data_IF_446814562752
#
_entry.id   IF_446814562752
#
_cell.length_a   1.000
_cell.length_b   1.000
_cell.length_c   1.000
_cell.angle_alpha   90.00
_cell.angle_beta   90.00
_cell.angle_gamma   90.00
#
_symmetry.space_group_name_H-M   'P 1'
#
loop_
_entity.id
_entity.type
_entity.pdbx_description
1 polymer ?
#
# COMPACT_ATOMS: atom_id res chain seq x y z
N UNK A 1 -40.43 -7.74 -49.18
CA UNK A 1 -40.39 -7.68 -48.11
C UNK A 1 -38.61 -6.96 -48.05
N UNK A 2 -39.05 -5.66 -46.92
CA UNK A 2 -37.95 -5.08 -46.69
C UNK A 2 -36.38 -5.61 -45.84
N UNK A 3 -35.66 -6.13 -46.32
CA UNK A 3 -34.43 -7.01 -45.28
C UNK A 3 -34.26 -5.55 -44.21
N UNK A 4 -34.41 -6.21 -42.88
CA UNK A 4 -33.35 -5.28 -41.77
C UNK A 4 -32.00 -5.06 -41.78
N UNK A 5 -31.74 -4.40 -42.99
CA UNK A 5 -30.43 -4.10 -42.07
C UNK A 5 -30.01 -3.85 -40.71
N UNK A 6 -29.40 -5.10 -39.90
CA UNK A 6 -28.78 -5.57 -38.75
C UNK A 6 -27.97 -4.08 -39.10
N UNK A 7 -28.17 -3.38 -38.00
CA UNK A 7 -27.24 -2.48 -37.57
C UNK A 7 -26.14 -3.06 -36.93
N UNK A 8 -24.49 -3.32 -37.62
CA UNK A 8 -24.11 -3.65 -36.69
C UNK A 8 -23.13 -3.31 -35.28
N UNK A 9 -23.54 -3.94 -34.08
CA UNK A 9 -23.43 -3.34 -32.99
C UNK A 9 -21.48 -3.13 -32.86
N UNK A 10 -21.49 -1.84 -31.65
CA UNK A 10 -19.97 -1.53 -31.77
C UNK A 10 -19.91 -2.06 -30.24
N UNK A 11 -18.88 -3.10 -30.21
CA UNK A 11 -18.26 -3.66 -28.86
C UNK A 11 -17.26 -3.00 -28.06
N UNK A 12 -17.27 -2.51 -26.95
CA UNK A 12 -15.71 -2.56 -26.01
C UNK A 12 -15.50 -3.85 -25.41
N UNK A 13 -13.65 -4.32 -25.55
CA UNK A 13 -13.53 -5.16 -24.95
C UNK A 13 -12.98 -5.07 -23.50
N UNK A 14 -13.08 -5.21 -22.24
CA UNK A 14 -12.07 -4.60 -21.18
C UNK A 14 -11.64 -6.55 -20.26
N UNK A 15 -10.61 -6.53 -20.53
CA UNK A 15 -9.60 -7.14 -19.92
C UNK A 15 -8.54 -6.45 -18.51
N UNK A 16 -8.83 -8.02 -17.22
CA UNK A 16 -7.97 -7.07 -16.00
C UNK A 16 -7.63 -8.21 -15.81
N UNK A 17 -6.31 -8.24 -15.51
CA UNK A 17 -5.20 -9.58 -14.90
C UNK A 17 -5.07 -9.11 -13.50
N UNK A 18 -5.15 -10.27 -12.60
CA UNK A 18 -4.80 -10.25 -10.98
C UNK A 18 -3.62 -10.49 -11.27
N UNK A 19 -2.23 -9.89 -10.15
CA UNK A 19 -1.21 -10.71 -9.85
C UNK A 19 -1.49 -12.28 -9.10
N UNK A 20 -2.07 -12.44 -8.31
CA UNK A 20 -2.45 -14.11 -8.32
C UNK A 20 -2.09 -15.00 -9.22
N UNK A 21 -1.05 -15.63 -9.99
CA UNK A 21 -1.13 -16.56 -10.82
C UNK A 21 -1.48 -17.59 -10.92
N UNK A 22 -2.59 -17.99 -10.28
CA UNK A 22 -3.37 -19.16 -10.12
C UNK A 22 -4.53 -19.30 -10.69
N UNK A 23 -4.59 -20.05 -11.84
CA UNK A 23 -5.92 -20.52 -12.38
C UNK A 23 -6.70 -19.53 -13.66
N UNK A 24 -5.81 -18.25 -13.67
CA UNK A 24 -6.40 -17.54 -15.28
C UNK A 24 -5.84 -17.43 -16.66
N UNK A 25 -6.56 -17.73 -17.27
CA UNK A 25 -6.31 -17.27 -19.13
C UNK A 25 -5.12 -16.18 -18.97
N UNK A 26 -4.31 -16.33 -19.74
CA UNK A 26 -3.23 -15.63 -20.23
C UNK A 26 -4.15 -14.50 -20.92
N UNK A 27 -3.83 -12.96 -20.71
CA UNK A 27 -4.23 -11.47 -21.08
C UNK A 27 -4.91 -11.88 -22.77
N UNK A 28 -3.78 -12.65 -23.35
CA UNK A 28 -4.09 -12.95 -25.05
C UNK A 28 -4.74 -13.84 -25.12
N UNK A 29 -5.00 -14.65 -24.32
CA UNK A 29 -5.99 -15.82 -24.46
C UNK A 29 -6.98 -15.51 -24.18
N UNK A 30 -7.35 -14.44 -23.21
CA UNK A 30 -8.43 -13.99 -23.28
C UNK A 30 -9.07 -12.67 -24.07
N UNK A 31 -8.42 -12.06 -24.52
CA UNK A 31 -8.31 -11.53 -25.89
C UNK A 31 -8.93 -12.27 -26.74
N UNK A 32 -8.46 -13.51 -27.33
CA UNK A 32 -8.95 -14.15 -28.71
C UNK A 32 -10.49 -14.47 -28.19
N UNK A 33 -10.61 -14.93 -27.08
CA UNK A 33 -12.18 -15.63 -26.34
C UNK A 33 -13.16 -14.62 -26.94
N UNK A 34 -12.87 -12.88 -26.39
CA UNK A 34 -13.70 -12.02 -26.33
C UNK A 34 -13.91 -11.46 -27.67
N UNK A 35 -12.79 -11.64 -28.41
CA UNK A 35 -12.78 -11.02 -30.16
C UNK A 35 -13.68 -12.53 -30.80
N UNK A 36 -13.27 -13.61 -30.38
CA UNK A 36 -14.41 -14.58 -31.12
C UNK A 36 -15.66 -14.76 -30.97
N UNK A 37 -16.38 -14.46 -29.64
CA UNK A 37 -17.32 -14.24 -29.06
C UNK A 37 -17.93 -12.80 -30.10
N UNK A 38 -17.31 -11.66 -29.69
CA UNK A 38 -18.11 -10.29 -30.54
C UNK A 38 -18.16 -11.22 -32.03
N UNK A 39 -17.21 -11.56 -32.64
CA UNK A 39 -17.28 -12.10 -34.23
C UNK A 39 -18.94 -13.13 -34.41
N UNK A 40 -18.90 -13.79 -33.40
CA UNK A 40 -20.46 -14.99 -33.38
C UNK A 40 -21.28 -14.07 -33.48
N UNK A 41 -21.34 -13.00 -32.46
CA UNK A 41 -22.48 -12.07 -32.11
C UNK A 41 -22.76 -10.99 -32.78
N UNK A 42 -21.82 -11.00 -33.84
CA UNK A 42 -22.23 -10.09 -35.02
C UNK A 42 -21.59 -8.59 -34.55
N UNK A 43 -20.60 -8.40 -33.68
CA UNK A 43 -20.34 -7.05 -32.72
C UNK A 43 -18.98 -6.97 -33.06
N UNK A 44 -18.90 -5.20 -34.02
CA UNK A 44 -17.51 -4.97 -34.02
C UNK A 44 -16.88 -4.15 -33.06
N UNK A 45 -15.68 -4.50 -33.00
CA UNK A 45 -14.38 -4.16 -32.08
C UNK A 45 -13.27 -3.52 -32.43
N UNK A 46 -13.55 -2.43 -32.49
CA UNK A 46 -12.06 -1.51 -32.81
C UNK A 46 -11.11 -2.01 -32.15
N UNK A 47 -9.56 -1.95 -32.82
CA UNK A 47 -8.76 -1.98 -31.57
C UNK A 47 -8.38 -0.87 -30.54
N UNK A 48 -8.78 0.26 -30.95
CA UNK A 48 -8.78 1.43 -29.84
C UNK A 48 -10.09 1.02 -28.56
N UNK A 49 -11.04 0.29 -28.98
CA UNK A 49 -12.15 -0.05 -27.59
C UNK A 49 -11.33 -1.17 -27.22
N UNK A 50 -10.62 -1.57 -26.97
CA UNK A 50 -9.43 -2.87 -26.28
C UNK A 50 -8.49 -2.12 -25.09
N UNK A 51 -9.63 -2.39 -24.04
CA UNK A 51 -9.27 -1.77 -22.71
C UNK A 51 -8.13 -2.82 -21.89
N UNK A 52 -7.23 -2.65 -21.67
CA UNK A 52 -6.80 -3.59 -20.57
C UNK A 52 -5.79 -2.94 -19.17
N UNK A 53 -6.53 -3.17 -18.28
CA UNK A 53 -5.66 -3.10 -16.93
C UNK A 53 -4.42 -4.04 -16.25
N UNK A 54 -3.53 -4.30 -16.33
CA UNK A 54 -2.46 -4.99 -16.24
C UNK A 54 -2.37 -5.09 -14.42
N UNK A 55 -2.17 -5.94 -13.48
CA UNK A 55 -0.76 -5.65 -12.24
C UNK A 55 -1.62 -5.08 -11.47
N UNK A 56 -3.15 -4.45 -11.09
CA UNK A 56 -3.53 -3.73 -9.98
C UNK A 56 -3.91 -4.92 -9.28
N UNK A 57 -3.90 -4.69 -8.20
CA UNK A 57 -4.35 -5.49 -7.31
C UNK A 57 -6.16 -4.84 -6.73
N UNK A 58 -7.15 -5.45 -6.94
CA UNK A 58 -8.45 -5.13 -6.95
C UNK A 58 -8.89 -3.72 -5.80
N UNK A 59 -8.13 -3.34 -4.79
CA UNK A 59 -8.59 -2.63 -4.05
C UNK A 59 -8.77 -1.25 -4.25
N UNK A 60 -8.66 -0.16 -4.90
CA UNK A 60 -8.38 1.47 -5.39
C UNK A 60 -9.46 1.29 -6.63
N UNK A 61 -10.25 1.95 -6.59
CA UNK A 61 -11.13 2.32 -8.18
C UNK A 61 -10.25 3.22 -8.93
N UNK A 62 -9.38 4.44 -8.23
CA UNK A 62 -8.59 5.53 -8.91
C UNK A 62 -7.58 4.51 -9.47
N UNK A 63 -7.01 3.30 -9.37
CA UNK A 63 -6.00 2.77 -9.99
C UNK A 63 -6.01 2.07 -11.10
N UNK A 64 -7.57 2.10 -11.82
CA UNK A 64 -7.87 1.33 -13.52
C UNK A 64 -8.04 2.42 -14.88
N UNK A 65 -6.78 2.86 -14.79
CA UNK A 65 -7.09 3.81 -16.29
C UNK A 65 -7.91 3.50 -17.09
N UNK A 66 -7.87 2.52 -17.46
CA UNK A 66 -8.18 1.70 -18.83
C UNK A 66 -10.12 1.86 -18.99
N UNK A 67 -10.06 0.80 -17.20
CA UNK A 67 -11.65 0.97 -16.92
C UNK A 67 -12.12 2.29 -17.35
N UNK A 68 -11.70 3.28 -16.57
CA UNK A 68 -11.99 4.59 -16.34
C UNK A 68 -12.26 5.25 -17.45
N UNK A 69 -11.69 4.64 -18.46
CA UNK A 69 -11.09 5.53 -20.10
C UNK A 69 -12.48 4.75 -20.88
N UNK A 70 -12.45 3.70 -20.77
CA UNK A 70 -13.95 2.96 -21.10
C UNK A 70 -14.89 3.61 -21.21
N UNK A 71 -15.18 3.62 -19.27
CA UNK A 71 -16.72 4.35 -18.83
C UNK A 71 -17.03 5.75 -19.21
N UNK A 72 -15.86 6.29 -19.80
CA UNK A 72 -16.08 7.72 -19.90
C UNK A 72 -16.42 8.19 -21.74
N UNK A 73 -15.86 6.83 -22.08
CA UNK A 73 -16.30 6.49 -23.72
C UNK A 73 -17.56 6.11 -24.00
N UNK A 74 -17.87 5.31 -23.13
CA UNK A 74 -19.33 4.28 -23.45
C UNK A 74 -20.12 5.90 -22.82
N UNK A 75 -20.19 6.63 -21.81
CA UNK A 75 -20.72 7.97 -21.57
C UNK A 75 -20.58 9.03 -22.25
N UNK A 76 -19.92 8.90 -23.43
CA UNK A 76 -20.16 10.20 -24.58
C UNK A 76 -21.07 10.17 -25.49
N UNK A 77 -21.51 11.75 -25.56
CA UNK A 77 -23.03 11.76 -26.64
C UNK A 77 -22.79 11.02 -27.66
N UNK A 78 -21.76 10.75 -28.13
CA UNK A 78 -21.66 10.54 -29.25
C UNK A 78 -21.84 8.99 -29.58
N UNK A 79 -22.23 7.90 -28.82
CA UNK A 79 -22.64 6.81 -27.97
C UNK A 79 -21.87 5.94 -29.06
N UNK A 80 -20.21 5.77 -29.05
CA UNK A 80 -19.72 4.73 -29.95
C UNK A 80 -19.28 3.47 -29.50
N UNK A 81 -20.06 3.11 -28.44
CA UNK A 81 -20.07 1.67 -27.98
C UNK A 81 -22.13 1.15 -26.99
N UNK A 82 -22.23 -0.01 -28.00
CA UNK A 82 -23.31 -0.52 -27.75
C UNK A 82 -22.90 -1.63 -26.45
N UNK A 83 -22.43 -2.35 -26.55
CA UNK A 83 -21.62 -3.22 -25.82
C UNK A 83 -20.18 -3.65 -25.20
N UNK A 84 -20.13 -3.44 -23.75
CA UNK A 84 -19.08 -3.70 -23.19
C UNK A 84 -18.77 -5.45 -22.85
N UNK A 85 -17.68 -6.47 -23.59
CA UNK A 85 -17.66 -7.81 -23.54
C UNK A 85 -16.80 -7.67 -22.48
N UNK A 86 -16.58 -9.08 -21.66
CA UNK A 86 -15.72 -9.39 -20.13
C UNK A 86 -15.68 -10.55 -19.94
N UNK A 87 -14.45 -11.43 -19.88
CA UNK A 87 -14.52 -12.68 -19.63
C UNK A 87 -15.42 -12.94 -18.82
N UNK A 88 -15.58 -12.48 -17.03
CA UNK A 88 -16.27 -12.80 -16.14
C UNK A 88 -16.94 -11.33 -15.75
N UNK A 89 -18.03 -11.32 -14.88
CA UNK A 89 -18.43 -9.91 -14.00
C UNK A 89 -17.21 -9.69 -12.79
N UNK A 90 -17.01 -10.22 -11.85
CA UNK A 90 -15.59 -10.09 -11.45
C UNK A 90 -14.28 -9.34 -11.92
N UNK A 91 -15.04 -9.47 -13.14
CA UNK A 91 -13.49 -8.45 -13.84
C UNK A 91 -14.05 -7.05 -14.25
N UNK A 92 -14.94 -7.16 -14.71
CA UNK A 92 -15.59 -5.73 -14.35
C UNK A 92 -16.13 -4.81 -13.30
N UNK A 93 -16.36 -5.70 -12.44
CA UNK A 93 -16.30 -4.58 -11.31
C UNK A 93 -15.56 -5.28 -10.15
N UNK A 94 -15.55 -5.48 -9.31
CA UNK A 94 -14.54 -5.65 -7.77
C UNK A 94 -15.54 -5.89 -6.62
N UNK A 95 -16.89 -5.45 -6.32
CA UNK A 95 -18.08 -5.61 -5.36
C UNK A 95 -19.46 -5.65 -6.26
N UNK A 96 -20.68 -6.16 -5.48
CA UNK A 96 -21.63 -6.00 -5.83
C UNK A 96 -22.46 -4.58 -5.85
N UNK A 97 -22.03 -3.96 -5.18
CA UNK A 97 -22.32 -2.24 -5.52
C UNK A 97 -21.80 -1.56 -6.47
N UNK A 98 -20.54 -1.80 -6.72
CA UNK A 98 -19.79 -0.96 -7.88
C UNK A 98 -20.54 -1.41 -8.87
N UNK A 99 -20.20 -2.67 -9.16
CA UNK A 99 -21.57 -3.33 -10.67
C UNK A 99 -22.31 -2.82 -10.87
N UNK A 100 -23.23 -3.05 -9.61
CA UNK A 100 -25.33 -2.84 -10.24
C UNK A 100 -24.57 -1.08 -10.25
N UNK A 101 -23.95 -0.35 -9.63
CA UNK A 101 -23.58 1.28 -10.01
C UNK A 101 -22.92 1.58 -11.57
N UNK A 102 -22.37 0.86 -11.82
CA UNK A 102 -21.54 1.08 -12.73
C UNK A 102 -22.40 0.71 -14.21
N UNK A 103 -23.26 -0.75 -14.21
CA UNK A 103 -24.40 -1.48 -15.05
C UNK A 103 -25.53 -0.65 -14.92
N UNK A 104 -26.19 0.11 -14.20
CA UNK A 104 -27.12 1.04 -14.44
C UNK A 104 -26.87 2.57 -14.84
N UNK A 105 -25.49 2.56 -14.59
CA UNK A 105 -25.31 4.04 -15.22
C UNK A 105 -24.99 3.80 -17.06
N UNK A 106 -24.00 2.11 -17.37
CA UNK A 106 -24.41 2.28 -18.32
C UNK A 106 -25.51 1.80 -19.45
N UNK A 107 -26.46 0.96 -18.75
CA UNK A 107 -28.10 0.87 -19.43
C UNK A 107 -28.80 2.14 -19.12
N UNK A 108 -28.46 3.07 -18.64
CA UNK A 108 -29.08 4.24 -19.19
C UNK A 108 -28.33 5.51 -20.25
N UNK A 109 -27.65 4.87 -20.82
CA UNK A 109 -26.34 5.28 -22.21
C UNK A 109 -26.59 4.52 -23.04
N UNK A 110 -27.47 3.44 -22.89
CA UNK A 110 -27.84 2.30 -23.52
C UNK A 110 -26.65 1.22 -24.12
N UNK A 111 -25.63 0.84 -23.53
CA UNK A 111 -24.68 0.08 -23.15
C UNK A 111 -24.87 -0.90 -22.54
N UNK A 112 -25.13 -2.21 -23.01
CA UNK A 112 -24.68 -3.32 -22.11
C UNK A 112 -23.73 -4.13 -21.85
N UNK A 113 -23.17 -5.23 -20.71
CA UNK A 113 -22.47 -5.83 -20.21
C UNK A 113 -22.43 -7.14 -20.66
N UNK A 114 -21.90 -7.89 -21.03
CA UNK A 114 -21.77 -8.89 -21.72
C UNK A 114 -20.45 -9.53 -21.06
N UNK A 115 -20.72 -10.53 -20.15
CA UNK A 115 -19.69 -11.48 -19.93
C UNK A 115 -20.12 -12.85 -20.64
N UNK A 116 -18.66 -13.49 -21.12
CA UNK A 116 -18.49 -14.32 -22.33
C UNK A 116 -18.54 -16.08 -21.48
N UNK A 117 -17.81 -15.69 -20.30
CA UNK A 117 -18.24 -17.58 -19.51
C UNK A 117 -19.45 -17.36 -18.55
N UNK A 118 -20.06 -16.30 -18.26
CA UNK A 118 -21.55 -16.52 -17.40
C UNK A 118 -22.21 -15.71 -18.53
N UNK A 119 -22.84 -16.89 -19.62
CA UNK A 119 -23.60 -16.33 -20.28
C UNK A 119 -25.06 -16.14 -19.52
N UNK A 120 -25.83 -14.76 -19.19
CA UNK A 120 -26.85 -14.44 -18.57
C UNK A 120 -28.15 -14.80 -19.79
N UNK A 121 -29.32 -15.26 -19.43
CA UNK A 121 -30.36 -15.56 -19.43
C UNK A 121 -31.35 -14.17 -19.85
N UNK A 122 -31.35 -13.85 -20.84
CA UNK A 122 -32.84 -12.53 -20.62
C UNK A 122 -33.68 -12.47 -19.91
N UNK A 123 -34.08 -10.98 -19.47
CA UNK A 123 -34.96 -11.00 -18.35
C UNK A 123 -34.49 -10.96 -16.37
N UNK A 124 -35.62 -10.55 -15.90
CA UNK A 124 -35.93 -10.10 -14.98
C UNK A 124 -35.14 -11.59 -13.65
N UNK A 125 -35.08 -12.74 -14.06
CA UNK A 125 -34.31 -13.74 -13.84
C UNK A 125 -32.94 -14.14 -14.24
N UNK A 126 -32.67 -13.54 -15.23
CA UNK A 126 -31.15 -13.78 -15.80
C UNK A 126 -30.49 -12.33 -14.63
N UNK A 127 -31.21 -11.68 -14.71
CA UNK A 127 -30.56 -9.94 -13.32
C UNK A 127 -30.80 -10.59 -12.22
N UNK A 128 -31.28 -11.56 -11.61
CA UNK A 128 -31.37 -12.51 -9.79
C UNK A 128 -30.06 -13.21 -10.28
N UNK A 129 -30.22 -14.09 -11.27
CA UNK A 129 -28.56 -15.55 -11.15
C UNK A 129 -27.09 -14.38 -11.71
N UNK A 130 -27.13 -13.53 -12.07
CA UNK A 130 -26.30 -12.13 -12.05
C UNK A 130 -25.71 -11.61 -10.94
N UNK A 131 -26.72 -11.66 -9.89
CA UNK A 131 -26.37 -10.57 -8.76
C UNK A 131 -26.10 -11.92 -7.74
N UNK A 132 -26.47 -13.23 -7.84
CA UNK A 132 -26.15 -14.46 -6.87
C UNK A 132 -24.78 -14.61 -7.26
N UNK A 133 -24.42 -15.11 -8.66
CA UNK A 133 -22.69 -14.97 -9.22
C UNK A 133 -21.91 -14.47 -8.88
N UNK A 134 -22.31 -12.89 -8.57
CA UNK A 134 -21.25 -11.86 -8.06
C UNK A 134 -21.33 -11.59 -6.93
N UNK A 135 -22.71 -12.45 -6.05
CA UNK A 135 -22.42 -12.71 -4.46
C UNK A 135 -21.97 -13.29 -3.84
N UNK A 136 -21.63 -14.98 -4.66
CA UNK A 136 -20.89 -16.22 -4.60
C UNK A 136 -19.08 -15.09 -4.83
N UNK A 137 -18.80 -14.89 -5.41
CA UNK A 137 -17.76 -14.58 -5.73
C UNK A 137 -16.84 -12.92 -4.70
N UNK A 138 -17.95 -12.41 -4.57
CA UNK A 138 -17.37 -11.74 -3.04
C UNK A 138 -17.48 -12.67 -2.08
N UNK A 139 -18.39 -13.41 -1.35
CA UNK A 139 -18.33 -14.25 -0.53
C UNK A 139 -17.01 -15.50 -0.39
N UNK A 140 -16.65 -15.91 -1.82
CA UNK A 140 -15.66 -16.57 -1.63
C UNK A 140 -14.30 -15.94 -1.35
N UNK A 141 -14.41 -14.94 -1.79
CA UNK A 141 -13.19 -13.53 -1.52
C UNK A 141 -12.76 -13.68 0.13
N UNK A 142 -13.91 -13.38 1.00
CA UNK A 142 -14.32 -13.04 1.89
C UNK A 142 -13.99 -14.46 2.93
N UNK A 143 -14.43 -15.19 2.52
CA UNK A 143 -14.05 -16.74 3.38
C UNK A 143 -12.55 -16.95 2.99
N UNK A 144 -11.98 -17.50 1.36
CA UNK A 144 -10.68 -17.39 1.46
C UNK A 144 -9.97 -16.20 2.40
N UNK A 145 -9.97 -15.25 2.52
CA UNK A 145 -9.17 -14.47 3.43
C UNK A 145 -9.57 -14.78 4.66
N UNK A 146 -10.73 -15.10 5.57
CA UNK A 146 -10.73 -15.46 6.61
C UNK A 146 -10.00 -17.20 7.07
N UNK A 147 -10.08 -17.87 6.18
CA UNK A 147 -9.25 -19.05 5.80
C UNK A 147 -7.85 -18.97 6.23
N UNK A 148 -7.40 -18.18 5.42
CA UNK A 148 -5.76 -17.34 5.25
C UNK A 148 -5.86 -16.69 6.78
N UNK A 149 -6.18 -15.96 7.31
CA UNK A 149 -6.32 -15.28 8.54
C UNK A 149 -5.80 -16.59 9.90
N UNK A 150 -6.82 -17.50 9.67
CA UNK A 150 -6.91 -18.53 10.56
C UNK A 150 -5.75 -19.26 10.38
N UNK A 151 -5.44 -19.55 9.69
CA UNK A 151 -3.93 -20.15 8.91
C UNK A 151 -2.52 -19.69 9.52
N UNK A 152 -2.49 -18.33 9.43
CA UNK A 152 -1.37 -17.40 9.52
C UNK A 152 -1.68 -17.37 11.50
N UNK A 153 -2.93 -17.49 11.98
CA UNK A 153 -2.72 -16.84 13.54
C UNK A 153 -2.50 -18.17 13.79
N UNK A 154 -2.74 -19.79 13.40
CA UNK A 154 -2.47 -20.76 14.22
C UNK A 154 -0.77 -20.96 13.89
N UNK A 155 -0.26 -20.60 12.65
CA UNK A 155 1.09 -20.38 12.55
C UNK A 155 2.13 -19.70 13.40
N UNK A 156 1.48 -18.60 13.50
CA UNK A 156 1.72 -17.82 15.02
C UNK A 156 1.73 -18.18 15.98
N UNK A 157 1.40 -18.57 16.82
CA UNK A 157 0.50 -19.34 17.68
C UNK A 157 2.09 -20.46 17.91
N UNK A 158 2.38 -21.35 16.97
CA UNK A 158 3.46 -22.21 16.75
C UNK A 158 5.00 -21.54 17.00
N UNK A 159 4.75 -19.89 16.80
CA UNK A 159 6.57 -19.68 16.59
C UNK A 159 6.40 -19.33 15.57
N UNK A 160 5.94 -19.70 14.21
CA UNK A 160 6.37 -19.15 12.83
C UNK A 160 6.65 -17.90 12.25
N UNK A 161 7.49 -17.10 12.33
CA UNK A 161 7.40 -16.30 11.50
C UNK A 161 6.91 -15.66 10.34
N UNK A 162 5.86 -14.98 9.87
CA UNK A 162 5.24 -14.41 8.63
C UNK A 162 5.81 -13.83 7.90
N UNK A 163 6.62 -12.99 8.64
CA UNK A 163 7.26 -11.74 7.76
C UNK A 163 8.47 -11.57 6.94
N UNK A 164 8.92 -11.01 6.18
CA UNK A 164 10.20 -10.89 5.81
C UNK A 164 11.12 -10.98 6.99
N UNK A 165 12.47 -11.34 7.36
CA UNK A 165 13.17 -11.42 8.19
C UNK A 165 13.77 -10.38 8.56
N UNK A 166 13.49 -9.69 10.35
CA UNK A 166 13.93 -8.85 10.34
C UNK A 166 15.92 -8.49 9.88
N UNK A 167 15.96 -7.15 10.23
CA UNK A 167 17.58 -7.01 9.58
C UNK A 167 18.29 -7.84 10.83
N UNK A 168 19.42 -8.21 10.47
CA UNK A 168 20.23 -9.56 11.41
C UNK A 168 19.96 -10.80 10.82
N UNK A 169 19.00 -10.88 10.55
CA UNK A 169 19.00 -12.36 10.57
C UNK A 169 18.11 -12.48 8.47
N UNK A 170 18.27 -13.61 8.33
CA UNK A 170 17.88 -14.36 6.56
C UNK A 170 16.46 -14.91 6.59
N UNK A 171 16.03 -15.70 5.80
CA UNK A 171 15.17 -16.33 5.54
C UNK A 171 15.59 -17.69 4.33
N UNK A 172 15.68 -18.85 5.33
CA UNK A 172 16.80 -19.60 4.09
C UNK A 172 15.52 -19.94 3.57
N UNK A 173 14.29 -19.54 2.60
CA UNK A 173 13.13 -20.34 2.32
C UNK A 173 12.66 -21.42 2.89
N UNK A 174 11.97 -22.74 2.20
CA UNK A 174 11.32 -23.98 2.20
C UNK A 174 10.26 -23.54 3.80
N UNK A 175 9.82 -22.60 4.49
CA UNK A 175 9.40 -22.19 6.15
C UNK A 175 10.36 -22.75 6.85
N UNK A 176 11.57 -22.53 6.61
CA UNK A 176 12.45 -22.77 7.64
C UNK A 176 12.38 -21.17 8.81
N UNK A 177 12.70 -20.96 9.86
CA UNK A 177 12.99 -20.20 10.70
C UNK A 177 13.97 -19.57 9.76
N UNK A 178 14.18 -17.92 10.23
CA UNK A 178 15.25 -16.98 9.58
C UNK A 178 16.17 -17.65 10.50
N UNK A 179 17.21 -17.58 10.25
CA UNK A 179 18.79 -17.47 11.15
C UNK A 179 19.67 -16.44 10.64
N UNK A 180 20.75 -16.12 11.54
CA UNK A 180 21.30 -15.21 11.86
C UNK A 180 22.49 -14.83 10.72
N UNK A 181 21.93 -13.90 10.15
CA UNK A 181 22.81 -13.29 9.09
C UNK A 181 24.06 -12.41 9.51
N UNK A 182 25.44 -13.18 8.82
CA UNK A 182 26.57 -12.95 9.05
C UNK A 182 27.44 -11.38 8.99
N UNK A 183 26.36 -11.15 7.72
CA UNK A 183 26.98 -9.56 7.23
C UNK A 183 25.67 -8.32 7.87
N UNK A 184 24.60 -9.29 8.32
CA UNK A 184 24.17 -7.70 8.82
C UNK A 184 23.77 -7.59 10.32
N UNK A 185 24.32 -8.92 11.52
CA UNK A 185 24.35 -9.22 12.42
C UNK A 185 24.86 -8.16 13.58
N UNK A 186 25.53 -7.28 12.85
CA UNK A 186 26.05 -5.96 13.65
C UNK A 186 25.41 -4.82 13.89
N UNK A 187 24.31 -4.96 13.08
CA UNK A 187 23.47 -3.46 12.99
C UNK A 187 22.59 -4.03 14.40
N UNK A 188 22.01 -4.69 14.17
CA UNK A 188 20.91 -4.56 15.84
C UNK A 188 21.77 -4.58 17.36
N UNK A 189 23.23 -5.46 16.55
CA UNK A 189 23.69 -5.28 17.93
C UNK A 189 24.30 -3.92 18.44
N UNK A 190 24.76 -3.11 17.42
CA UNK A 190 25.42 -2.04 17.34
C UNK A 190 23.97 -0.97 17.72
N UNK A 191 23.08 -1.29 17.77
CA UNK A 191 21.91 -0.22 18.10
C UNK A 191 21.63 -0.60 19.44
N UNK A 192 21.43 -1.88 19.71
CA UNK A 192 21.31 -2.07 21.23
C UNK A 192 22.73 -1.61 22.02
N UNK A 193 23.60 -1.76 22.02
CA UNK A 193 24.90 -1.40 22.69
C UNK A 193 24.78 0.56 22.37
N UNK A 194 24.76 1.14 21.74
CA UNK A 194 24.72 2.48 21.20
C UNK A 194 23.10 2.68 22.51
N UNK A 195 21.75 2.46 22.57
CA UNK A 195 21.16 2.93 23.33
C UNK A 195 21.22 2.95 24.55
N UNK A 196 21.88 1.62 24.99
CA UNK A 196 22.10 0.84 26.05
C UNK A 196 23.30 2.02 26.63
N UNK A 197 24.08 2.27 25.64
CA UNK A 197 25.47 3.62 26.71
C UNK A 197 25.01 4.75 27.08
N UNK A 198 23.48 5.41 26.32
CA UNK A 198 22.44 6.47 26.49
C UNK A 198 22.39 7.21 25.28
N UNK A 199 23.13 7.06 23.86
CA UNK A 199 22.37 7.31 22.83
C UNK A 199 21.11 7.41 22.33
N UNK A 200 20.63 8.40 21.65
CA UNK A 200 19.29 8.65 21.58
C UNK A 200 18.74 7.99 19.93
N UNK A 201 17.88 8.14 19.96
CA UNK A 201 17.55 6.65 18.56
C UNK A 201 18.35 7.40 17.19
N UNK A 202 17.93 8.77 17.38
CA UNK A 202 18.66 9.96 16.08
C UNK A 202 20.00 9.76 16.04
N UNK A 203 20.98 9.77 16.96
CA UNK A 203 22.43 9.70 16.90
C UNK A 203 22.50 8.57 16.75
N UNK A 204 21.93 7.34 17.04
CA UNK A 204 22.27 5.74 16.73
C UNK A 204 22.11 6.09 14.46
N UNK A 205 20.97 6.57 14.25
CA UNK A 205 20.20 6.60 12.81
C UNK A 205 21.75 7.63 12.65
N UNK A 206 21.94 8.04 12.43
CA UNK A 206 22.93 8.94 11.88
C UNK A 206 24.75 7.65 11.91
N UNK A 207 24.88 7.79 12.95
CA UNK A 207 26.12 6.60 13.14
C UNK A 207 25.90 5.40 12.29
N UNK A 208 24.94 4.86 12.07
CA UNK A 208 24.62 3.51 11.03
C UNK A 208 24.61 4.36 9.55
N UNK A 209 24.43 5.49 9.53
CA UNK A 209 24.09 6.23 8.15
C UNK A 209 25.52 6.91 8.00
N UNK A 210 26.36 7.18 8.49
CA UNK A 210 27.87 7.95 8.58
C UNK A 210 28.69 6.22 8.08
N UNK A 211 28.25 5.41 9.12
CA UNK A 211 29.14 4.00 8.54
C UNK A 211 28.73 2.95 7.48
N UNK A 212 27.72 3.83 6.49
CA UNK A 212 27.58 3.42 5.55
C UNK A 212 26.78 2.29 5.38
N UNK A 213 26.00 1.58 7.03
CA UNK A 213 24.65 0.67 6.62
C UNK A 213 23.28 1.44 6.86
N UNK A 214 22.89 0.82 5.98
CA UNK A 214 21.41 0.77 5.33
C UNK A 214 20.09 -0.03 5.75
N UNK A 215 18.77 -0.11 5.47
CA UNK A 215 17.80 -0.68 5.92
C UNK A 215 17.80 -1.73 5.12
N UNK A 216 16.93 -2.73 5.37
CA UNK A 216 16.60 -4.28 4.38
C UNK A 216 16.55 -3.77 3.20
N UNK A 217 15.81 -2.42 3.02
CA UNK A 217 15.04 -1.75 1.92
C UNK A 217 16.01 -1.26 1.11
N UNK A 218 17.59 -0.85 1.63
CA UNK A 218 18.13 -0.22 1.02
C UNK A 218 18.38 1.48 1.49
N UNK A 219 16.88 1.37 2.04
CA UNK A 219 17.14 3.33 2.93
C UNK A 219 18.14 3.95 3.65
N UNK A 220 18.16 4.92 4.24
CA UNK A 220 18.75 5.93 5.02
C UNK A 220 18.14 5.30 6.63
N UNK A 221 18.20 5.35 7.71
CA UNK A 221 18.04 4.91 8.89
C UNK A 221 17.81 6.35 9.36
N UNK A 222 16.63 5.98 10.07
CA UNK A 222 15.82 6.92 10.84
C UNK A 222 15.60 6.65 12.41
N UNK A 223 15.52 7.70 13.45
CA UNK A 223 14.69 7.70 15.05
C UNK A 223 13.77 6.69 15.07
N UNK A 224 12.91 6.26 13.46
CA UNK A 224 11.64 5.12 13.50
C UNK A 224 12.28 4.09 13.23
N UNK A 225 13.24 3.80 12.25
CA UNK A 225 14.11 2.42 12.48
C UNK A 225 14.64 1.71 12.95
N UNK A 226 15.10 2.73 14.14
CA UNK A 226 15.72 2.49 15.27
C UNK A 226 15.32 2.17 16.31
N UNK A 227 14.01 2.70 16.82
CA UNK A 227 13.49 2.72 17.46
C UNK A 227 12.69 0.99 16.88
N UNK A 228 11.75 0.86 16.00
CA UNK A 228 11.88 -0.40 15.17
C UNK A 228 12.45 -1.34 15.53
N UNK A 229 13.89 -1.68 16.00
CA UNK A 229 14.75 -2.48 16.01
C UNK A 229 14.49 -3.08 17.17
N UNK A 230 14.92 -1.86 18.42
CA UNK A 230 14.86 -1.76 19.76
C UNK A 230 13.01 -2.63 20.20
N UNK A 231 12.15 -2.21 19.51
CA UNK A 231 10.80 -2.80 20.27
C UNK A 231 10.55 -4.02 19.56
N UNK A 232 11.12 -4.64 18.59
CA UNK A 232 10.90 -6.01 18.43
C UNK A 232 11.17 -7.48 19.13
N UNK A 233 10.72 -8.31 19.53
CA UNK A 233 10.57 -9.01 20.52
C UNK A 233 11.55 -10.18 19.62
N UNK A 234 11.56 -10.32 18.40
CA UNK A 234 12.12 -10.92 17.46
C UNK A 234 13.33 -11.49 18.08
N UNK A 235 13.86 -10.09 18.52
CA UNK A 235 15.46 -10.34 18.78
C UNK A 235 15.84 -11.02 19.97
N UNK A 236 14.92 -11.38 20.72
CA UNK A 236 14.86 -12.23 22.10
C UNK A 236 14.29 -13.68 21.95
N UNK A 237 14.25 -14.25 20.44
CA UNK A 237 13.40 -15.33 20.16
C UNK A 237 12.27 -15.29 20.11
N UNK A 238 11.26 -13.93 20.35
CA UNK A 238 9.48 -14.09 20.42
C UNK A 238 9.39 -13.61 19.01
N UNK A 239 7.91 -14.27 18.87
CA UNK A 239 7.12 -13.77 17.80
C UNK A 239 5.87 -13.27 18.01
N UNK A 240 6.06 -11.89 17.25
CA UNK A 240 4.95 -11.30 17.55
C UNK A 240 4.20 -10.90 16.29
N UNK A 241 2.71 -10.96 16.26
CA UNK A 241 2.27 -11.49 14.91
C UNK A 241 0.51 -10.52 15.23
N UNK A 242 0.33 -10.01 14.23
CA UNK A 242 -1.29 -9.15 14.18
C UNK A 242 -1.50 -7.95 15.32
N UNK A 243 -0.12 -7.51 15.46
CA UNK A 243 -0.02 -6.11 16.48
C UNK A 243 -0.50 -4.57 16.04
N UNK A 244 -0.43 -4.71 14.51
CA UNK A 244 -0.95 -3.72 13.64
C UNK A 244 -2.22 -3.40 13.24
N UNK A 245 -3.12 -2.48 13.08
CA UNK A 245 -4.27 -2.97 11.89
C UNK A 245 -3.89 -2.05 10.43
N UNK A 246 -4.71 -1.72 9.65
CA UNK A 246 -4.93 -0.97 8.34
C UNK A 246 -4.38 0.88 8.82
N UNK A 247 -3.32 1.31 8.43
CA UNK A 247 -2.71 2.49 8.73
C UNK A 247 -1.62 2.61 10.10
N UNK A 248 -1.37 1.64 10.57
CA UNK A 248 -0.18 1.34 11.48
C UNK A 248 -0.59 1.60 13.04
N UNK A 249 -1.56 1.83 13.25
CA UNK A 249 -2.49 1.40 14.84
C UNK A 249 -1.95 0.61 15.11
N UNK A 250 -1.98 0.61 16.50
CA UNK A 250 -1.44 -0.22 17.26
C UNK A 250 -2.73 -1.25 17.74
N UNK A 251 -2.72 -2.39 17.95
CA UNK A 251 -3.77 -2.92 18.47
C UNK A 251 -3.92 -3.36 19.74
N UNK A 252 -4.64 -3.39 20.61
CA UNK A 252 -5.36 -3.87 21.53
C UNK A 252 -4.16 -4.88 22.04
N UNK A 253 -3.49 -4.77 22.96
CA UNK A 253 -2.87 -6.02 23.60
C UNK A 253 -3.41 -7.56 23.45
N UNK A 254 -4.75 -7.78 23.44
CA UNK A 254 -5.35 -8.74 24.24
C UNK A 254 -5.40 -10.00 22.06
N UNK A 255 -5.30 -8.70 21.50
CA UNK A 255 -5.47 -8.84 20.00
C UNK A 255 -4.23 -9.23 19.55
N UNK A 256 -3.03 -9.39 19.72
CA UNK A 256 -1.72 -9.34 19.56
C UNK A 256 -1.55 -10.94 20.13
N UNK A 257 -0.86 -11.86 19.18
CA UNK A 257 -0.15 -12.79 19.29
C UNK A 257 1.54 -12.95 19.56
N UNK A 258 1.75 -13.38 20.75
CA UNK A 258 2.95 -13.48 21.28
C UNK A 258 2.81 -14.83 21.26
N UNK A 259 4.14 -15.52 21.09
CA UNK A 259 4.26 -16.87 20.79
C UNK A 259 6.13 -16.86 20.93
N UNK A 260 6.65 -18.07 21.81
CA UNK A 260 8.15 -18.34 21.87
C UNK A 260 8.25 -19.42 20.23
N UNK A 261 9.30 -18.14 19.33
CA UNK A 261 9.67 -17.90 18.10
C UNK A 261 10.95 -19.36 17.80
N UNK A 262 10.99 -19.72 16.25
CA UNK A 262 11.80 -20.52 16.54
C UNK A 262 13.19 -20.30 15.93
N UNK A 263 13.81 -19.28 16.30
CA UNK A 263 14.46 -18.41 15.72
C UNK A 263 15.70 -17.67 16.84
N UNK A 264 16.79 -18.46 16.74
CA UNK A 264 17.71 -17.92 17.77
C UNK A 264 17.61 -16.64 18.11
N UNK A 265 18.07 -16.12 19.62
CA UNK A 265 17.64 -14.94 19.73
C UNK A 265 19.14 -14.15 19.85
N UNK A 266 19.37 -12.59 19.61
CA UNK A 266 20.48 -12.32 19.55
C UNK A 266 21.06 -11.41 21.19
N UNK A 267 20.04 -11.56 21.74
CA UNK A 267 19.40 -10.37 23.00
C UNK A 267 18.84 -11.21 24.29
N UNK A 268 19.48 -11.35 25.31
CA UNK A 268 18.46 -11.63 26.79
C UNK A 268 17.29 -10.90 26.62
N UNK A 269 16.69 -11.47 27.19
CA UNK A 269 15.21 -11.02 28.23
C UNK A 269 15.56 -10.06 28.94
N UNK A 270 16.43 -10.11 29.61
CA UNK A 270 16.83 -8.50 30.70
C UNK A 270 17.27 -7.35 30.37
N UNK A 271 18.32 -7.61 29.17
CA UNK A 271 18.48 -6.48 28.08
C UNK A 271 16.94 -5.79 27.63
N UNK A 272 16.47 -7.15 27.07
CA UNK A 272 15.07 -5.99 26.18
C UNK A 272 13.95 -5.51 27.27
N UNK A 273 14.27 -5.84 28.66
CA UNK A 273 13.26 -5.22 29.14
C UNK A 273 13.53 -4.09 29.59
N UNK A 274 15.34 -3.60 29.98
CA UNK A 274 16.08 -2.84 30.67
C UNK A 274 15.73 -1.60 28.76
N UNK A 275 15.75 -2.12 27.61
CA UNK A 275 15.51 -1.71 26.60
C UNK A 275 14.19 -0.81 26.66
N UNK A 276 12.50 -1.67 26.74
CA UNK A 276 11.56 -1.04 27.07
C UNK A 276 11.40 -0.02 27.98
N UNK A 277 12.03 -0.50 29.04
CA UNK A 277 12.05 0.78 30.00
C UNK A 277 12.59 2.00 29.73
N UNK A 278 13.39 2.20 29.47
CA UNK A 278 14.20 3.44 28.79
C UNK A 278 13.15 3.86 28.00
N UNK A 279 12.68 3.40 26.80
CA UNK A 279 11.63 3.71 25.56
C UNK A 279 10.64 4.32 26.24
N UNK A 280 10.18 3.85 27.37
CA UNK A 280 8.58 4.63 27.97
C UNK A 280 9.06 5.72 28.77
N UNK A 281 10.29 5.59 29.67
CA UNK A 281 10.47 7.13 30.35
C UNK A 281 10.90 8.18 29.34
N UNK A 282 11.25 7.96 27.87
CA UNK A 282 11.38 8.55 27.05
C UNK A 282 10.73 9.33 26.15
N UNK A 283 9.43 8.39 26.13
CA UNK A 283 7.69 9.15 25.38
C UNK A 283 7.26 9.93 26.19
N UNK A 284 7.53 11.11 25.72
CA UNK A 284 7.21 12.29 26.23
C UNK A 284 5.70 12.50 25.70
N UNK A 285 4.29 12.37 26.90
CA UNK A 285 2.89 12.81 26.05
C UNK A 285 3.31 14.01 25.01
N UNK A 286 3.08 13.47 23.43
CA UNK A 286 2.89 14.39 22.47
C UNK A 286 1.59 15.17 22.65
N UNK A 287 1.71 17.05 22.84
CA UNK A 287 0.28 16.78 22.82
C UNK A 287 0.05 17.22 21.70
N UNK A 288 -1.39 16.46 20.82
CA UNK A 288 -2.09 16.61 19.90
C UNK A 288 -1.69 17.73 19.17
N UNK A 289 -1.15 17.78 18.35
CA UNK A 289 -1.00 19.43 17.40
C UNK A 289 -2.02 19.75 16.49
N UNK A 290 -2.91 20.71 16.52
CA UNK A 290 -3.71 20.79 16.16
C UNK A 290 -3.13 21.16 14.70
N UNK A 291 -3.35 19.81 13.58
CA UNK A 291 -2.79 20.52 11.69
C UNK A 291 -3.30 21.40 11.58
N UNK A 292 -4.72 21.74 11.79
CA UNK A 292 -5.48 23.31 11.23
C UNK A 292 -4.50 24.76 11.54
N UNK A 293 -3.34 24.53 12.15
CA UNK A 293 -2.77 25.40 12.68
C UNK A 293 -2.07 26.25 11.25
N UNK A 294 -2.20 27.44 10.94
CA UNK A 294 -1.61 27.88 9.85
C UNK A 294 -0.57 27.93 9.39
N UNK A 295 -0.18 26.93 8.41
CA UNK A 295 1.26 27.24 7.78
C UNK A 295 1.33 28.46 7.36
N UNK A 296 2.82 29.00 7.55
CA UNK A 296 3.80 30.02 7.46
C UNK A 296 3.53 30.24 5.50
N UNK A 297 3.44 31.71 5.54
CA UNK A 297 3.49 31.89 4.10
C UNK A 297 4.82 30.97 2.98
N UNK A 298 6.15 31.15 3.63
CA UNK A 298 7.19 30.78 3.14
C UNK A 298 7.14 28.97 3.72
N UNK A 299 6.34 28.44 3.62
CA UNK A 299 6.29 26.92 3.84
C UNK A 299 6.39 26.24 2.40
N UNK A 300 7.41 25.66 2.32
CA UNK A 300 7.59 25.10 0.87
C UNK A 300 8.31 25.56 0.28
N UNK A 301 8.77 27.06 -0.09
CA UNK A 301 9.36 27.58 -0.47
C UNK A 301 11.05 27.91 -0.50
N UNK A 302 11.54 27.22 1.31
CA UNK A 302 12.49 27.32 1.49
C UNK A 302 13.47 26.10 1.21
N UNK A 303 14.74 25.75 1.09
CA UNK A 303 15.60 24.85 0.85
C UNK A 303 17.12 24.71 1.61
N UNK A 304 16.91 23.82 2.38
CA UNK A 304 18.12 23.34 2.74
C UNK A 304 19.47 23.54 1.54
N UNK A 305 20.14 24.35 2.00
CA UNK A 305 21.77 24.42 1.08
C UNK A 305 22.48 23.10 1.25
N UNK A 306 22.51 22.19 2.24
CA UNK A 306 23.46 21.37 2.26
C UNK A 306 23.17 20.04 1.49
N UNK A 307 21.83 19.96 1.82
CA UNK A 307 20.74 18.69 1.23
C UNK A 307 19.85 19.14 0.15
N UNK A 308 19.70 19.58 -0.32
CA UNK A 308 18.25 19.80 -0.92
C UNK A 308 17.17 20.18 -0.86
N UNK A 309 16.84 19.49 0.33
CA UNK A 309 15.49 19.00 1.03
C UNK A 309 14.62 20.91 1.67
N UNK A 310 13.68 20.67 1.72
CA UNK A 310 12.90 21.70 2.01
C UNK A 310 12.72 22.04 3.25
N UNK A 311 12.45 23.04 4.09
CA UNK A 311 12.71 23.60 5.54
C UNK A 311 11.46 23.10 5.88
N UNK A 312 10.92 22.52 6.71
CA UNK A 312 9.54 22.73 7.16
C UNK A 312 9.09 23.32 8.38
N UNK A 313 8.67 24.26 8.59
CA UNK A 313 7.65 25.01 9.49
C UNK A 313 7.58 24.35 10.93
N UNK A 314 8.36 24.85 11.93
CA UNK A 314 7.50 24.75 13.35
C UNK A 314 8.52 24.94 14.33
N UNK A 315 8.04 25.00 15.43
CA UNK A 315 8.77 24.98 16.72
C UNK A 315 10.10 24.31 17.58
N UNK A 316 10.87 24.00 17.72
CA UNK A 316 11.38 24.02 18.70
C UNK A 316 10.72 24.76 20.22
N UNK A 317 11.45 24.42 21.28
CA UNK A 317 11.08 24.52 22.92
C UNK A 317 11.46 26.72 22.90
N UNK A 318 11.80 27.32 22.04
CA UNK A 318 12.34 29.03 21.83
C UNK A 318 11.95 29.82 21.28
N UNK A 319 10.62 29.22 20.30
CA UNK A 319 10.20 29.97 19.26
C UNK A 319 9.82 28.98 17.92
N UNK A 320 9.05 29.88 16.69
CA UNK A 320 8.79 29.19 15.71
C UNK A 320 9.55 29.40 14.50
N UNK A 321 10.04 28.89 13.54
CA UNK A 321 10.82 29.35 12.74
C UNK A 321 10.85 27.88 11.96
N UNK A 322 11.61 27.97 10.91
CA UNK A 322 12.19 26.68 9.79
C UNK A 322 13.20 26.22 10.25
N UNK A 323 13.14 24.78 9.89
CA UNK A 323 14.58 23.70 9.99
C UNK A 323 14.45 22.85 9.01
N UNK A 324 15.49 22.06 8.56
CA UNK A 324 15.51 21.06 7.73
C UNK A 324 15.11 19.71 8.32
N UNK A 325 13.67 19.50 7.41
CA UNK A 325 13.01 18.18 7.75
C UNK A 325 14.16 16.80 8.11
N UNK A 326 15.11 16.65 7.06
CA UNK A 326 15.90 15.57 6.83
C UNK A 326 16.58 15.67 7.98
N UNK A 327 17.32 16.62 8.53
CA UNK A 327 17.92 17.20 9.65
C UNK A 327 17.57 16.35 10.69
N UNK A 328 15.83 16.49 11.40
CA UNK A 328 15.44 16.06 12.16
C UNK A 328 15.30 14.42 12.32
N UNK A 329 14.87 14.00 11.07
CA UNK A 329 15.32 12.67 10.67
C UNK A 329 16.81 11.36 10.38
N UNK A 330 17.66 12.68 10.57
CA UNK A 330 19.09 12.10 10.26
C UNK A 330 19.72 12.06 9.29
N UNK A 331 19.13 12.63 8.12
CA UNK A 331 19.61 12.39 6.88
C UNK A 331 20.18 13.61 6.07
N UNK A 332 20.60 15.13 6.94
CA UNK A 332 21.23 15.91 6.66
C UNK A 332 22.14 16.16 7.98
N UNK A 333 23.14 17.01 7.84
CA UNK A 333 24.33 16.92 8.41
C UNK A 333 24.10 17.96 9.78
N UNK A 334 22.98 19.26 8.90
CA UNK A 334 23.03 20.48 8.97
C UNK A 334 21.87 20.67 9.67
N UNK A 335 21.60 21.31 10.75
CA UNK A 335 19.79 21.37 10.80
C UNK A 335 19.50 22.75 10.31
N UNK A 336 20.45 23.53 9.87
CA UNK A 336 19.37 24.84 8.62
C UNK A 336 18.02 25.66 9.54
N UNK A 337 18.58 26.01 10.93
CA UNK A 337 17.23 26.56 12.11
C UNK A 337 17.42 28.01 11.41
N UNK A 338 16.39 28.34 11.43
CA UNK A 338 16.34 29.74 10.83
C UNK A 338 14.67 30.31 11.81
N UNK A 339 14.98 31.45 12.12
CA UNK A 339 13.50 32.02 12.93
C UNK A 339 12.72 32.74 11.97
N UNK A 340 11.19 32.82 12.12
CA UNK A 340 10.71 33.45 11.41
C UNK A 340 11.25 35.23 11.06
N UNK A 341 11.42 36.08 11.83
CA UNK A 341 12.02 37.58 12.15
C UNK A 341 12.92 37.20 11.30
N UNK A 342 14.24 36.36 11.98
CA UNK A 342 15.19 36.50 10.73
C UNK A 342 14.96 36.02 9.05
N UNK A 343 13.91 35.09 8.83
CA UNK A 343 13.65 34.48 7.01
C UNK A 343 12.91 35.72 6.71
N UNK A 344 11.58 36.16 7.79
CA UNK A 344 10.86 37.80 7.62
C UNK A 344 12.12 38.77 6.51
N UNK A 345 12.55 39.09 7.38
CA UNK A 345 13.59 40.15 7.02
C UNK A 345 14.32 40.25 6.17
N UNK A 346 15.13 38.86 5.98
CA UNK A 346 15.77 38.83 4.82
C UNK A 346 14.93 38.83 3.66
N UNK A 347 13.99 38.11 3.80
CA UNK A 347 12.97 38.09 2.22
C UNK A 347 12.52 39.58 1.70
N UNK A 348 12.11 40.20 2.79
CA UNK A 348 11.75 41.86 2.55
C UNK A 348 12.79 42.43 1.80
N UNK A 349 13.92 42.71 2.86
CA UNK A 349 15.69 43.09 2.36
C UNK A 349 15.49 43.05 0.78
N UNK A 350 15.68 41.65 0.44
CA UNK A 350 15.74 40.99 -0.55
C UNK A 350 14.61 41.68 -1.67
N UNK A 351 13.10 41.71 -1.36
CA UNK A 351 12.05 42.14 -2.26
C UNK A 351 12.33 43.69 -2.59
N UNK A 352 12.69 44.55 -1.73
CA UNK A 352 12.92 45.79 -2.01
C UNK A 352 14.40 46.54 -2.34
N UNK A 353 15.40 45.48 -3.07
CA UNK A 353 16.04 45.68 -3.42
C UNK A 353 16.05 45.45 -4.97
#
# INVERSE_FOLDING_TARGET
MKEKISERKTGAIYIRVSTDKQEELSPDAQLRLLLDYAKKDSIDVPKEYIFQDNGISGRKANKRPAFQNMIALAKSKEHPIDTIIVWKFSRFARNQEESIVYKSLLKKNNVDVVSVSEPLIDGPFGSLIERIIEWMDEYYSIRLSGEVMRGMTQNAMRGHYQSDAPIGYTSPGDKKPPVINPDTVQIPLMIKDMFLSGSTQLQIARKLNDSGYRTKRGNLWDARGVRYVLENPFYIGKSRWNYTERGRRLKPVDEVIYADGNSEALWDEDTFKEIQKRLALNMRKSKSRDISAAKHWLSGLLICSSCGGTLAFGGAHTGQGFQCWKYSKGHCSESHYISIAQIEKMVIEYLES
#
